data_IF_270924366863
#
_entry.id   IF_270924366863
#
_cell.length_a   1.000
_cell.length_b   1.000
_cell.length_c   1.000
_cell.angle_alpha   90.00
_cell.angle_beta   90.00
_cell.angle_gamma   90.00
#
_symmetry.space_group_name_H-M   'P 1'
#
loop_
_entity.id
_entity.type
_entity.pdbx_description
1 polymer ?
#
# COMPACT_ATOMS: atom_id res chain seq x y z
N UNK A 1 -15.18 5.99 11.76
CA UNK A 1 -14.90 4.92 12.60
C UNK A 1 -14.27 4.65 11.56
N UNK A 2 -13.22 4.67 10.67
CA UNK A 2 -12.40 4.25 9.48
C UNK A 2 -11.57 2.84 10.45
N UNK A 3 -12.59 1.77 9.59
CA UNK A 3 -12.17 0.35 9.90
C UNK A 3 -10.73 0.26 8.72
N UNK A 4 -9.50 0.16 9.50
CA UNK A 4 -8.43 -0.42 8.35
C UNK A 4 -8.01 -1.09 8.63
N UNK A 5 -8.56 -2.24 7.48
CA UNK A 5 -8.44 -3.40 7.57
C UNK A 5 -6.71 -4.03 7.03
N UNK A 6 -5.90 -4.33 8.27
CA UNK A 6 -4.63 -4.66 8.35
C UNK A 6 -4.60 -6.41 7.71
N UNK A 7 -4.23 -6.05 5.99
CA UNK A 7 -4.30 -7.42 5.89
C UNK A 7 -2.96 -7.93 5.78
N UNK A 8 -2.22 -8.09 6.81
CA UNK A 8 -0.70 -8.73 6.97
C UNK A 8 -0.11 -8.66 8.42
N UNK A 9 0.28 -9.97 8.84
CA UNK A 9 0.84 -10.13 9.97
C UNK A 9 2.28 -10.82 9.62
N UNK A 10 3.15 -9.87 9.19
CA UNK A 10 4.50 -10.08 9.56
C UNK A 10 5.19 -8.78 9.73
N UNK A 11 6.08 -9.02 10.86
CA UNK A 11 6.41 -8.20 11.54
C UNK A 11 7.66 -7.16 11.10
N UNK A 12 7.88 -7.13 9.61
CA UNK A 12 8.35 -6.18 8.70
C UNK A 12 7.93 -4.68 8.95
N UNK A 13 8.49 -3.96 8.65
CA UNK A 13 8.03 -2.21 8.46
C UNK A 13 7.68 -2.08 7.33
N UNK A 14 5.62 -2.18 7.38
CA UNK A 14 5.02 -2.33 6.61
C UNK A 14 4.35 -0.60 6.52
N UNK A 15 4.49 0.31 4.93
CA UNK A 15 3.95 1.55 4.93
C UNK A 15 2.77 1.58 5.00
N UNK A 16 1.80 2.51 5.16
CA UNK A 16 0.38 2.55 4.99
C UNK A 16 0.75 3.90 3.70
N UNK A 17 0.13 3.48 2.40
CA UNK A 17 0.20 4.38 1.63
C UNK A 17 -1.61 4.79 0.95
N UNK A 18 -1.57 6.00 0.81
CA UNK A 18 -3.01 6.44 0.25
C UNK A 18 -2.97 6.55 -1.26
N UNK A 19 -4.13 5.69 -1.53
CA UNK A 19 -4.22 5.57 -2.84
C UNK A 19 -5.30 6.93 -3.22
N UNK A 20 -4.75 7.68 -4.45
CA UNK A 20 -5.68 8.70 -4.64
C UNK A 20 -6.58 8.29 -5.78
N UNK A 21 -6.39 6.92 -6.41
CA UNK A 21 -7.37 6.72 -7.58
C UNK A 21 -8.71 5.74 -7.00
N UNK A 22 -8.67 5.17 -5.36
CA UNK A 22 -9.65 4.71 -5.31
C UNK A 22 -10.06 5.39 -3.74
N UNK A 23 -8.99 6.39 -3.05
CA UNK A 23 -9.46 6.79 -1.66
C UNK A 23 -9.40 5.98 -1.16
N UNK A 24 -8.50 4.77 -1.13
CA UNK A 24 -8.16 3.69 0.06
C UNK A 24 -6.94 3.34 0.49
N UNK A 25 -6.55 3.78 1.77
CA UNK A 25 -5.44 3.15 2.51
C UNK A 25 -4.92 2.21 2.17
N UNK A 26 -3.77 1.59 1.28
CA UNK A 26 -3.67 0.47 1.23
C UNK A 26 -2.23 0.12 2.43
N UNK A 27 -2.20 -0.57 2.80
CA UNK A 27 -0.73 -1.28 3.43
C UNK A 27 0.08 -1.97 2.83
N UNK A 28 1.37 -1.83 2.43
CA UNK A 28 2.21 -2.25 1.59
C UNK A 28 3.44 -2.46 2.21
N UNK A 29 3.88 -3.70 2.49
CA UNK A 29 4.81 -4.13 3.20
C UNK A 29 5.89 -4.23 2.04
N UNK A 30 7.12 -3.69 3.19
CA UNK A 30 8.92 -3.89 2.02
C UNK A 30 8.85 -4.59 1.44
N UNK A 31 8.64 -6.09 1.64
CA UNK A 31 8.58 -7.28 0.71
C UNK A 31 7.91 -7.16 -0.84
N UNK A 32 6.34 -7.00 -0.87
CA UNK A 32 5.84 -5.88 -1.77
C UNK A 32 6.38 -5.35 -2.49
N UNK A 33 7.47 -4.13 -2.02
CA UNK A 33 7.85 -3.13 -2.39
C UNK A 33 8.78 -3.78 -3.04
N UNK A 34 10.03 -4.48 -2.33
CA UNK A 34 11.05 -5.22 -3.25
C UNK A 34 10.93 -6.20 -4.37
N UNK A 35 9.70 -6.78 -4.33
CA UNK A 35 9.07 -7.93 -5.39
C UNK A 35 8.41 -6.70 -6.37
N UNK A 36 8.06 -5.60 -6.29
CA UNK A 36 7.73 -4.98 -7.57
C UNK A 36 8.59 -4.35 -8.09
N UNK A 37 9.81 -4.44 -8.37
CA UNK A 37 11.12 -4.14 -8.88
C UNK A 37 10.68 -3.11 -9.89
N UNK A 38 10.34 -1.86 -9.26
CA UNK A 38 10.46 -0.21 -9.04
C UNK A 38 9.52 0.48 -9.19
N UNK A 39 7.94 -0.52 -8.99
CA UNK A 39 6.30 -0.13 -9.13
C UNK A 39 5.42 -0.83 -8.12
N UNK A 40 5.64 0.00 -6.78
CA UNK A 40 4.45 -0.56 -5.82
C UNK A 40 2.79 -0.37 -6.80
N UNK A 41 2.33 -1.33 -6.76
CA UNK A 41 0.45 -0.98 -7.27
C UNK A 41 -0.15 -1.64 -6.17
N UNK A 42 -1.16 -0.28 -6.63
CA UNK A 42 -2.35 -0.77 -4.96
C UNK A 42 -3.08 -1.58 -5.26
N UNK A 43 -3.00 -2.38 -4.58
CA UNK A 43 -3.50 -4.19 -4.46
C UNK A 43 -5.13 -3.90 -4.49
N UNK A 44 -6.08 -2.66 -4.41
CA UNK A 44 -7.50 -2.49 -4.34
C UNK A 44 -7.65 -2.33 -5.91
N UNK A 45 -6.79 -1.24 -6.18
CA UNK A 45 -7.49 -0.93 -7.89
C UNK A 45 -6.46 -1.30 -8.86
N UNK A 46 -5.05 -1.47 -9.08
CA UNK A 46 -4.06 -1.52 -9.49
C UNK A 46 -3.28 -0.56 -10.09
N UNK A 47 -3.75 0.74 -9.49
CA UNK A 47 -3.51 1.92 -9.90
C UNK A 47 -1.86 1.67 -9.47
N UNK A 48 -0.84 2.49 -10.32
CA UNK A 48 0.49 2.29 -10.33
C UNK A 48 1.09 3.23 -9.14
N UNK A 49 2.42 3.37 -8.56
CA UNK A 49 2.95 4.17 -7.40
C UNK A 49 2.78 5.47 -7.67
N UNK A 50 2.44 6.15 -8.87
CA UNK A 50 1.94 7.46 -9.26
C UNK A 50 0.70 7.84 -8.74
N UNK A 51 -0.26 6.87 -7.94
CA UNK A 51 -1.05 7.27 -7.50
C UNK A 51 -0.93 6.95 -5.90
N UNK A 52 0.20 6.58 -5.60
CA UNK A 52 0.33 5.81 -4.12
C UNK A 52 1.05 7.32 -3.36
N UNK A 53 0.51 7.81 -2.40
CA UNK A 53 1.35 8.12 -1.29
C UNK A 53 1.42 7.83 0.01
N UNK A 54 2.42 8.12 0.48
CA UNK A 54 3.22 7.29 1.75
C UNK A 54 2.31 8.41 2.73
N UNK A 55 1.59 7.52 3.76
CA UNK A 55 0.84 8.31 5.01
C UNK A 55 1.91 8.02 6.08
N UNK A 56 2.71 9.16 6.65
CA UNK A 56 3.20 9.09 7.55
C UNK A 56 2.67 8.26 9.30
#
# INVERSE_FOLDING_TARGET
MLDIKKITKHGQDSMLFDCDNCNNTVNIDFFDLLKAEDNPHCPICGAGGNHLTLVE
#
